data_IF_094726148241
#
_entry.id   IF_094726148241
#
_cell.length_a   1.000
_cell.length_b   1.000
_cell.length_c   1.000
_cell.angle_alpha   90.00
_cell.angle_beta   90.00
_cell.angle_gamma   90.00
#
_symmetry.space_group_name_H-M   'P 1'
#
loop_
_entity.id
_entity.type
_entity.pdbx_description
1 polymer ?
#
# COMPACT_ATOMS: atom_id res chain seq x y z
N UNK A 1 -1.49 7.90 -1.34
CA UNK A 1 -0.36 8.25 -0.03
C UNK A 1 0.71 7.69 -0.44
N UNK A 2 2.02 7.49 -0.10
CA UNK A 2 3.20 7.23 -0.68
C UNK A 2 4.00 7.08 0.23
N UNK A 3 5.03 6.10 0.77
CA UNK A 3 5.95 5.57 1.68
C UNK A 3 7.56 6.54 1.52
N UNK A 4 7.60 6.07 0.36
CA UNK A 4 8.83 6.35 -0.25
C UNK A 4 10.34 5.40 0.05
N UNK A 5 11.38 5.73 0.18
CA UNK A 5 12.18 4.97 0.52
C UNK A 5 12.09 4.86 2.17
N UNK A 6 12.33 3.05 2.07
CA UNK A 6 12.82 2.88 3.40
C UNK A 6 11.64 1.73 3.93
N UNK A 7 11.42 2.06 5.46
CA UNK A 7 10.22 0.47 5.83
C UNK A 7 9.12 1.52 6.02
N UNK A 8 7.86 1.56 5.48
CA UNK A 8 6.99 2.76 5.48
C UNK A 8 5.83 1.72 6.23
N UNK A 9 5.07 2.37 7.10
CA UNK A 9 3.46 1.76 7.81
C UNK A 9 2.66 2.58 7.11
N UNK A 10 1.96 2.64 6.08
CA UNK A 10 1.17 3.18 5.17
C UNK A 10 -0.76 2.52 5.60
N UNK A 11 -1.61 3.59 6.05
CA UNK A 11 -2.96 3.53 6.28
C UNK A 11 -4.23 4.92 5.25
N UNK A 12 -4.56 4.10 4.62
CA UNK A 12 -5.37 4.66 3.53
C UNK A 12 -6.53 5.05 4.22
N UNK A 13 -7.04 5.15 5.46
CA UNK A 13 -8.20 4.63 6.27
C UNK A 13 -9.62 5.07 5.39
N UNK A 14 -10.14 5.54 5.85
CA UNK A 14 -11.75 5.56 5.28
C UNK A 14 -12.03 6.80 3.65
N UNK A 15 -12.99 5.66 2.54
CA UNK A 15 -12.28 6.41 1.38
C UNK A 15 -12.23 5.45 0.09
N UNK A 16 -11.28 5.62 -1.46
CA UNK A 16 -11.01 5.22 -1.94
C UNK A 16 -9.85 5.63 -2.23
N UNK A 17 -8.84 4.89 -1.69
CA UNK A 17 -7.44 5.40 -1.28
C UNK A 17 -6.38 4.89 -2.82
N UNK A 18 -5.35 5.56 -2.94
CA UNK A 18 -4.18 5.23 -3.82
C UNK A 18 -2.86 5.30 -2.80
N UNK A 19 -2.45 3.69 -2.66
CA UNK A 19 -1.49 3.88 -1.51
C UNK A 19 -0.20 3.25 -2.79
N UNK A 20 0.87 3.80 -2.36
CA UNK A 20 2.20 3.13 -2.63
C UNK A 20 3.64 3.36 -1.62
N UNK A 21 3.67 1.64 -0.96
CA UNK A 21 4.60 1.59 -0.41
C UNK A 21 6.45 2.26 -0.76
N UNK A 22 6.71 1.81 -1.93
CA UNK A 22 8.04 2.24 -2.47
C UNK A 22 9.15 1.50 -2.49
N UNK A 23 10.28 1.58 -2.32
CA UNK A 23 11.62 0.96 -2.29
C UNK A 23 11.75 0.72 -0.59
N UNK A 24 11.39 -0.88 -0.67
CA UNK A 24 11.77 -1.27 0.68
C UNK A 24 10.63 -2.32 1.49
N UNK A 25 10.38 -2.67 2.82
CA UNK A 25 10.06 -3.58 2.70
C UNK A 25 8.71 -2.69 3.65
N UNK A 26 7.42 -2.37 3.13
CA UNK A 26 6.38 -1.79 3.91
C UNK A 26 5.35 -2.66 4.26
N UNK A 27 4.52 -1.49 5.35
CA UNK A 27 3.32 -2.47 5.76
C UNK A 27 2.21 -1.41 5.06
N UNK A 28 1.05 -2.08 4.71
CA UNK A 28 0.38 -1.35 3.88
C UNK A 28 -0.97 -1.86 4.23
N UNK A 29 -1.56 -0.67 4.87
CA UNK A 29 -3.35 -1.10 4.97
C UNK A 29 -4.13 -0.12 4.25
N UNK A 30 -5.41 -0.58 3.21
CA UNK A 30 -5.73 0.61 2.53
C UNK A 30 -7.22 0.98 3.34
N UNK A 31 -7.85 -0.06 4.17
CA UNK A 31 -9.32 0.62 4.91
C UNK A 31 -10.29 0.02 4.68
N UNK A 32 -11.38 0.80 5.09
CA UNK A 32 -12.91 0.52 4.24
C UNK A 32 -13.11 1.67 2.61
N UNK A 33 -13.04 0.53 1.78
CA UNK A 33 -13.43 1.32 0.40
C UNK A 33 -13.37 0.71 -0.57
N UNK A 34 -13.02 1.51 -1.68
CA UNK A 34 -12.28 1.26 -2.98
C UNK A 34 -11.07 1.46 -2.93
N UNK A 35 -9.98 0.61 -2.82
CA UNK A 35 -8.73 0.67 -2.42
C UNK A 35 -7.66 0.53 -3.64
N UNK A 36 -6.73 1.17 -3.99
CA UNK A 36 -5.65 0.38 -5.05
C UNK A 36 -4.15 0.85 -3.75
N UNK A 37 -3.15 -0.46 -3.89
CA UNK A 37 -2.06 -0.42 -3.90
C UNK A 37 -1.07 -0.96 -4.98
N UNK A 38 0.26 -0.22 -4.82
CA UNK A 38 1.27 -0.17 -5.58
C UNK A 38 2.39 -0.87 -4.98
N UNK A 39 2.94 -1.99 -5.12
CA UNK A 39 3.70 -2.69 -3.77
C UNK A 39 4.93 -3.26 -4.62
N UNK A 40 5.91 -3.64 -4.24
CA UNK A 40 7.16 -4.34 -4.33
C UNK A 40 7.33 -5.74 -3.51
N UNK A 41 8.31 -6.27 -3.87
CA UNK A 41 8.63 -7.50 -3.54
C UNK A 41 8.98 -7.54 -2.08
N UNK A 42 8.31 -8.16 -0.90
CA UNK A 42 8.44 -8.18 0.34
C UNK A 42 7.20 -7.19 1.02
N UNK A 43 6.58 -6.41 0.25
CA UNK A 43 5.64 -5.32 1.07
C UNK A 43 4.21 -6.72 1.64
N UNK A 44 3.92 -6.09 2.87
CA UNK A 44 2.87 -7.02 3.63
C UNK A 44 1.50 -5.90 3.15
N UNK A 45 0.93 -6.40 2.35
CA UNK A 45 -0.84 -5.33 2.27
C UNK A 45 -1.90 -6.19 2.45
N UNK A 46 -2.94 -5.13 3.65
CA UNK A 46 -3.84 -5.86 3.47
C UNK A 46 -5.07 -4.33 3.30
N UNK A 47 -6.55 -5.38 3.50
CA UNK A 47 -7.58 -4.52 3.64
C UNK A 47 -7.13 -3.60 2.30
N UNK A 48 -7.19 -3.98 0.74
CA UNK A 48 -6.96 -3.31 0.15
C UNK A 48 -7.75 -4.13 -1.20
N UNK A 49 -8.55 -3.47 -1.86
CA UNK A 49 -9.17 -4.47 -3.46
C UNK A 49 -8.57 -4.64 -3.99
N UNK A 50 -7.17 -3.91 -4.84
CA UNK A 50 -6.27 -4.23 -6.11
C UNK A 50 -5.42 -3.94 -5.53
N UNK A 51 -4.42 -5.11 -5.66
CA UNK A 51 -2.81 -4.55 -5.62
C UNK A 51 -2.24 -4.98 -6.56
N UNK A 52 -1.55 -4.02 -6.83
CA UNK A 52 -0.59 -4.06 -8.26
C UNK A 52 1.16 -4.04 -7.82
N UNK A 53 1.43 -5.63 -7.99
CA UNK A 53 3.01 -5.59 -7.32
C UNK A 53 3.47 -5.42 -8.97
N UNK A 54 4.62 -4.66 -8.63
CA UNK A 54 6.12 -4.26 -10.01
C UNK A 54 6.42 -6.25 -9.81
N UNK A 55 6.58 -6.84 -11.37
CA UNK A 55 7.21 -7.40 -11.87
C UNK A 55 8.28 -7.53 -11.31
#
# INVERSE_FOLDING_TARGET
LEGGRGKDVLAGGSGNDRLAGGPGRDRIDCGPGRDVARVQPGDRVRRCERVLRSR
#
